data_IF_017492025804
#
_entry.id   IF_017492025804
#
_cell.length_a   1.000
_cell.length_b   1.000
_cell.length_c   1.000
_cell.angle_alpha   90.00
_cell.angle_beta   90.00
_cell.angle_gamma   90.00
#
_symmetry.space_group_name_H-M   'P 1'
#
loop_
_entity.id
_entity.type
_entity.pdbx_description
1 polymer ?
#
# COMPACT_ATOMS: atom_id res chain seq x y z
N UNK A 1 -2.04 15.89 23.52
CA UNK A 1 -3.47 15.23 24.16
C UNK A 1 -4.21 16.53 23.57
N UNK A 2 -4.35 16.92 22.25
CA UNK A 2 -4.97 17.47 21.06
C UNK A 2 -5.12 17.00 19.33
N UNK A 3 -5.56 15.33 19.65
CA UNK A 3 -5.67 14.65 18.05
C UNK A 3 -6.89 14.72 17.42
N UNK A 4 -7.36 15.63 16.95
CA UNK A 4 -8.77 15.78 16.58
C UNK A 4 -8.93 17.45 15.55
N UNK A 5 -7.85 17.02 14.36
CA UNK A 5 -7.73 18.08 13.49
C UNK A 5 -7.19 17.51 11.98
N UNK A 6 -7.25 16.17 11.72
CA UNK A 6 -6.82 15.81 10.21
C UNK A 6 -8.09 14.95 9.47
N UNK A 7 -8.75 15.17 9.82
CA UNK A 7 -10.23 14.96 9.29
C UNK A 7 -10.96 15.85 8.57
N UNK A 8 -11.03 15.66 7.36
CA UNK A 8 -11.56 16.71 6.34
C UNK A 8 -10.48 17.99 5.32
N UNK A 9 -9.63 17.38 4.24
CA UNK A 9 -9.30 17.84 3.23
C UNK A 9 -9.98 16.64 1.96
N UNK A 10 -11.09 16.84 1.89
CA UNK A 10 -11.84 16.51 0.87
C UNK A 10 -11.72 16.13 -0.77
N UNK A 11 -11.15 15.87 -1.99
CA UNK A 11 -11.48 15.73 -3.07
C UNK A 11 -10.58 15.58 -3.87
N UNK A 12 -9.38 14.97 -4.44
CA UNK A 12 -8.97 15.28 -5.79
C UNK A 12 -7.96 13.77 -5.70
N UNK A 13 -8.03 12.47 -5.80
CA UNK A 13 -8.30 12.43 -7.68
C UNK A 13 -9.03 10.91 -7.45
N UNK A 14 -10.33 10.89 -7.51
CA UNK A 14 -11.50 9.91 -8.03
C UNK A 14 -11.34 9.71 -9.72
N UNK A 15 -10.50 9.16 -10.24
CA UNK A 15 -10.96 9.01 -12.10
C UNK A 15 -10.29 7.50 -12.37
N UNK A 16 -10.84 6.07 -12.36
CA UNK A 16 -10.68 5.35 -12.81
C UNK A 16 -11.09 4.42 -12.06
N UNK A 17 -11.67 2.99 -11.69
CA UNK A 17 -12.53 2.53 -12.89
C UNK A 17 -13.76 1.76 -12.44
N UNK A 18 -15.01 1.79 -13.40
CA UNK A 18 -16.04 0.13 -12.29
C UNK A 18 -15.22 -1.09 -12.64
N UNK A 19 -15.38 -1.61 -11.30
CA UNK A 19 -15.84 -3.30 -11.18
C UNK A 19 -14.39 -3.84 -10.42
N UNK A 20 -15.60 -4.57 -9.29
CA UNK A 20 -14.35 -5.58 -8.75
C UNK A 20 -13.34 -4.64 -8.00
N UNK A 21 -12.71 -4.54 -7.19
CA UNK A 21 -11.67 -3.79 -6.52
C UNK A 21 -10.45 -5.35 -6.68
N UNK A 22 -9.73 -5.29 -7.76
CA UNK A 22 -8.39 -6.58 -7.70
C UNK A 22 -7.42 -5.81 -6.07
N UNK A 23 -6.72 -7.06 -5.93
CA UNK A 23 -6.07 -6.87 -4.84
C UNK A 23 -4.74 -5.65 -5.01
N UNK A 24 -4.49 -5.82 -6.50
CA UNK A 24 -3.56 -4.65 -7.07
C UNK A 24 -4.26 -3.02 -7.15
N UNK A 25 -5.23 -3.03 -7.42
CA UNK A 25 -5.85 -1.49 -6.80
C UNK A 25 -6.04 -1.12 -5.63
N UNK A 26 -6.46 -1.90 -4.67
CA UNK A 26 -6.41 -1.83 -2.85
C UNK A 26 -4.83 -1.79 -2.46
N UNK A 27 -3.95 -2.41 -2.97
CA UNK A 27 -2.35 -2.12 -2.62
C UNK A 27 -2.40 -1.02 -2.98
N UNK A 28 -2.13 -0.55 -4.20
CA UNK A 28 -1.69 0.88 -4.73
C UNK A 28 -2.14 2.06 -3.97
N UNK A 29 -4.14 1.59 -3.74
CA UNK A 29 -4.46 3.06 -2.99
C UNK A 29 -3.85 2.90 -1.48
N UNK A 30 -3.62 1.91 -0.90
CA UNK A 30 -2.92 1.99 0.57
C UNK A 30 -1.41 2.65 -0.05
N UNK A 31 -0.95 2.17 -0.71
CA UNK A 31 0.35 2.57 -1.20
C UNK A 31 0.56 4.25 -1.23
N UNK A 32 -0.56 4.52 -2.17
CA UNK A 32 -0.41 6.09 -2.47
C UNK A 32 -0.80 6.99 -0.67
N UNK A 33 -1.35 6.52 -0.53
CA UNK A 33 -2.36 7.03 1.03
C UNK A 33 -1.13 6.85 1.88
N UNK A 34 -0.63 6.27 2.80
CA UNK A 34 0.76 5.59 3.34
C UNK A 34 2.08 6.58 2.74
N UNK A 35 2.16 6.32 1.65
CA UNK A 35 3.72 7.04 1.61
C UNK A 35 3.29 8.28 0.91
N UNK A 36 2.08 8.71 0.46
CA UNK A 36 1.75 9.76 0.27
C UNK A 36 2.08 10.14 -1.43
N UNK A 37 2.53 9.46 -2.40
CA UNK A 37 3.49 9.13 -3.22
C UNK A 37 2.59 9.46 -4.27
N UNK A 38 2.56 9.83 -6.00
CA UNK A 38 1.96 10.00 -6.82
C UNK A 38 1.54 8.60 -7.17
N UNK A 39 -0.02 8.45 -7.28
CA UNK A 39 -0.76 7.01 -8.10
C UNK A 39 0.15 6.98 -9.58
N UNK A 40 0.54 7.99 -9.82
CA UNK A 40 0.99 7.56 -11.36
C UNK A 40 2.48 6.99 -11.37
N UNK A 41 3.44 7.13 -10.24
CA UNK A 41 4.81 6.67 -9.68
C UNK A 41 4.21 4.88 -8.78
N UNK A 42 3.34 4.57 -8.79
CA UNK A 42 3.03 3.15 -7.98
C UNK A 42 2.70 2.36 -8.84
N UNK A 43 3.94 1.82 -9.90
CA UNK A 43 4.01 0.52 -10.47
C UNK A 43 3.86 -0.50 -10.20
N UNK A 44 3.52 -1.77 -11.07
CA UNK A 44 3.48 -3.40 -10.60
C UNK A 44 4.47 -3.30 -10.49
N UNK A 45 5.52 -2.99 -11.34
CA UNK A 45 7.38 -3.26 -10.73
C UNK A 45 7.78 -2.17 -10.11
N UNK A 46 7.06 -1.29 -9.13
CA UNK A 46 7.96 -0.09 -8.62
C UNK A 46 8.10 -0.60 -7.06
N UNK A 47 9.93 -0.31 -6.54
CA UNK A 47 9.95 -0.70 -5.44
C UNK A 47 9.92 0.27 -4.43
N UNK A 48 9.46 0.04 -3.73
CA UNK A 48 8.87 0.42 -1.95
C UNK A 48 10.14 1.26 -1.93
N UNK A 49 11.55 0.71 -2.10
CA UNK A 49 12.56 1.95 -1.51
C UNK A 49 13.24 2.93 -2.97
N UNK A 50 13.24 1.88 -3.70
CA UNK A 50 14.11 2.43 -4.79
C UNK A 50 13.39 3.34 -5.18
N UNK A 51 12.16 3.37 -5.71
CA UNK A 51 11.17 4.25 -6.59
C UNK A 51 10.29 5.40 -5.78
N UNK A 52 9.89 4.29 -5.01
CA UNK A 52 8.95 5.44 -4.02
C UNK A 52 9.48 5.83 -3.11
N UNK A 53 11.08 5.26 -2.43
CA UNK A 53 11.24 6.39 -1.49
C UNK A 53 11.20 5.97 0.04
N UNK A 54 10.30 4.75 0.29
CA UNK A 54 9.81 4.33 1.29
C UNK A 54 10.95 3.53 2.21
N UNK A 55 10.85 4.13 3.69
CA UNK A 55 11.98 3.98 4.76
C UNK A 55 11.64 2.58 5.44
N UNK A 56 12.78 1.69 5.72
CA UNK A 56 12.43 1.00 6.67
C UNK A 56 11.37 1.16 7.90
N UNK A 57 10.81 2.23 8.40
CA UNK A 57 9.66 2.21 8.51
C UNK A 57 8.00 1.96 8.29
N UNK A 58 8.58 2.62 6.71
CA UNK A 58 7.21 2.48 6.03
C UNK A 58 7.02 1.34 5.63
N UNK A 59 7.68 0.44 5.45
CA UNK A 59 7.24 -0.45 5.05
C UNK A 59 6.93 -1.33 5.95
N UNK A 60 6.81 -1.68 7.36
CA UNK A 60 6.64 -1.63 8.33
C UNK A 60 5.27 -1.36 8.90
N UNK A 61 5.14 0.19 8.19
CA UNK A 61 3.66 0.43 8.60
C UNK A 61 2.71 0.00 7.38
N UNK A 62 3.15 0.16 5.77
CA UNK A 62 2.90 -0.53 5.11
C UNK A 62 2.22 -2.13 4.91
N UNK A 63 2.70 -2.96 5.68
CA UNK A 63 2.25 -4.30 5.68
C UNK A 63 1.67 -4.56 7.18
N UNK A 64 1.80 -3.83 8.03
CA UNK A 64 0.48 -3.95 9.03
C UNK A 64 -0.92 -3.48 8.38
N UNK A 65 -0.99 -2.45 7.31
CA UNK A 65 -1.85 -1.57 6.71
C UNK A 65 -2.32 -2.79 5.78
N UNK A 66 -1.19 -3.59 5.11
CA UNK A 66 -1.89 -4.96 4.63
C UNK A 66 -2.49 -5.76 5.52
N UNK A 67 -2.39 -6.25 6.26
CA UNK A 67 -2.71 -7.65 7.27
C UNK A 67 -3.69 -6.81 7.31
N UNK A 68 -4.51 -5.41 8.34
CA UNK A 68 -5.48 -5.50 9.04
C UNK A 68 -6.52 -5.37 7.25
N UNK A 69 -6.14 -4.71 6.33
CA UNK A 69 -7.03 -4.61 5.34
C UNK A 69 -7.49 -6.25 4.68
N UNK A 70 -6.61 -7.10 4.48
CA UNK A 70 -6.79 -8.36 3.91
C UNK A 70 -6.94 -9.70 4.96
N UNK A 71 -7.12 -9.29 6.37
CA UNK A 71 -6.64 -10.05 7.55
C UNK A 71 -5.99 -11.18 7.67
N UNK A 72 -4.65 -11.01 6.83
CA UNK A 72 -3.81 -11.83 6.66
C UNK A 72 -2.46 -11.77 7.40
N UNK A 73 -1.68 -12.41 8.07
CA UNK A 73 -0.41 -12.48 8.89
C UNK A 73 0.96 -12.36 7.79
N UNK A 74 1.87 -11.62 7.77
CA UNK A 74 3.03 -11.53 6.98
C UNK A 74 3.99 -11.60 7.77
N UNK A 75 4.95 -12.51 8.24
CA UNK A 75 5.70 -12.80 8.91
C UNK A 75 7.26 -11.48 8.23
N UNK A 76 7.99 -10.98 9.33
CA UNK A 76 8.58 -10.09 8.93
C UNK A 76 9.65 -10.59 8.22
N UNK A 77 9.87 -12.50 7.99
CA UNK A 77 11.13 -12.27 7.36
C UNK A 77 10.08 -12.40 5.35
N UNK A 78 9.23 -12.22 5.47
CA UNK A 78 8.54 -12.24 4.16
C UNK A 78 8.62 -10.99 3.81
N UNK A 79 7.75 -10.20 4.85
CA UNK A 79 7.73 -8.47 4.51
C UNK A 79 9.15 -8.33 3.95
N UNK A 80 10.61 -8.34 4.46
CA UNK A 80 11.93 -8.27 3.78
C UNK A 80 11.95 -8.43 2.53
N UNK A 81 11.54 -9.57 1.76
CA UNK A 81 11.74 -10.13 0.56
C UNK A 81 10.19 -9.80 -0.39
N UNK A 82 9.58 -8.94 0.10
CA UNK A 82 8.70 -8.13 -0.59
C UNK A 82 9.35 -6.77 -0.75
N UNK A 83 10.11 -6.54 -2.40
CA UNK A 83 10.36 -5.19 -2.44
C UNK A 83 9.87 -4.79 -3.33
N UNK A 84 8.34 -5.35 -4.28
CA UNK A 84 7.75 -4.89 -5.44
C UNK A 84 6.68 -4.71 -4.92
N UNK A 85 5.94 -3.22 -5.50
CA UNK A 85 4.19 -3.23 -5.50
C UNK A 85 3.60 -4.92 -6.28
N UNK A 86 4.19 -5.86 -6.96
CA UNK A 86 3.57 -7.00 -7.69
C UNK A 86 4.13 -7.88 -6.30
N UNK A 87 5.22 -8.20 -5.66
CA UNK A 87 5.41 -9.23 -4.88
C UNK A 87 4.26 -9.09 -4.07
N UNK A 88 3.94 -7.53 -3.46
CA UNK A 88 3.05 -7.70 -2.39
C UNK A 88 1.63 -7.99 -2.83
N UNK A 89 1.23 -8.17 -3.95
CA UNK A 89 -0.14 -8.27 -4.66
C UNK A 89 0.01 -9.93 -4.77
N UNK A 90 1.35 -10.39 -5.46
CA UNK A 90 0.89 -11.48 -5.74
C UNK A 90 1.16 -12.58 -4.21
N UNK A 91 2.59 -12.18 -2.78
CA UNK A 91 1.90 -13.00 -1.77
C UNK A 91 0.42 -12.96 -0.95
N UNK A 92 -0.56 -11.44 -1.28
CA UNK A 92 -1.56 -11.00 -0.77
C UNK A 92 -2.71 -12.20 -2.13
N UNK A 93 -2.47 -12.40 -2.84
CA UNK A 93 -3.29 -13.21 -3.82
C UNK A 93 -3.19 -14.64 -3.31
N UNK A 94 -1.89 -15.09 -2.97
CA UNK A 94 -1.62 -16.64 -2.60
C UNK A 94 -2.05 -16.94 -1.07
N UNK A 95 -2.21 -15.64 -0.33
CA UNK A 95 -2.10 -16.28 1.28
C UNK A 95 -3.53 -15.49 1.47
N UNK A 96 -4.59 -14.64 0.79
CA UNK A 96 -5.86 -14.15 1.37
C UNK A 96 -6.51 -15.28 0.40
#
# INVERSE_FOLDING_TARGET
MLMEEWLCNCQLSLKGGEGIMSVLETVKEIVVEELAVDPDEVTENASFIDDLGADSLDIVELVMAFEEEFDIEIPDEDAEDIATVNDAVEYIENNA
#
